data_IF_697976973643
#
_entry.id   IF_697976973643
#
_cell.length_a   1.000
_cell.length_b   1.000
_cell.length_c   1.000
_cell.angle_alpha   90.00
_cell.angle_beta   90.00
_cell.angle_gamma   90.00
#
_symmetry.space_group_name_H-M   'P 1'
#
loop_
_entity.id
_entity.type
_entity.pdbx_description
1 polymer ?
#
# COMPACT_ATOMS: atom_id res chain seq x y z
N UNK A 1 1.51 -24.92 -0.20
CA UNK A 1 0.12 -25.41 0.68
C UNK A 1 -1.38 -24.92 0.06
N UNK A 2 -1.17 -23.55 0.00
CA UNK A 2 -2.33 -22.60 -0.29
C UNK A 2 -2.87 -23.45 -2.12
N UNK A 3 -2.31 -23.70 -2.78
CA UNK A 3 -2.33 -24.89 -3.96
C UNK A 3 -3.59 -26.25 -3.42
N UNK A 4 -2.83 -26.40 -2.67
CA UNK A 4 -3.55 -27.90 -1.67
C UNK A 4 -4.75 -27.84 -1.06
N UNK A 5 -4.90 -26.94 -0.14
CA UNK A 5 -6.41 -26.47 0.28
C UNK A 5 -7.21 -25.90 -0.66
N UNK A 6 -7.03 -25.00 -1.67
CA UNK A 6 -7.82 -24.85 -2.42
C UNK A 6 -8.38 -25.64 -3.37
N UNK A 7 -7.36 -26.53 -3.72
CA UNK A 7 -7.87 -27.68 -4.38
C UNK A 7 -8.85 -28.50 -4.28
N UNK A 8 -8.45 -29.35 -2.44
CA UNK A 8 -9.23 -29.45 -1.49
C UNK A 8 -10.90 -29.44 -1.24
N UNK A 9 -10.86 -27.92 -1.93
CA UNK A 9 -11.93 -26.86 -0.91
C UNK A 9 -11.67 -27.04 0.15
N UNK A 10 -10.92 -27.16 1.28
CA UNK A 10 -10.44 -27.24 2.25
C UNK A 10 -11.17 -26.48 3.29
N UNK A 11 -11.00 -25.24 2.41
CA UNK A 11 -11.94 -24.11 3.58
C UNK A 11 -13.05 -24.25 3.84
N UNK A 12 -14.42 -24.95 3.14
CA UNK A 12 -15.39 -25.69 3.31
C UNK A 12 -15.54 -26.63 4.62
N UNK A 13 -14.78 -27.75 4.48
CA UNK A 13 -13.90 -28.68 5.31
C UNK A 13 -13.69 -27.85 6.84
N UNK A 14 -13.30 -26.87 6.71
CA UNK A 14 -12.82 -26.14 8.00
C UNK A 14 -14.20 -25.36 8.54
N UNK A 15 -15.38 -25.37 7.41
CA UNK A 15 -16.63 -24.87 8.16
C UNK A 15 -16.76 -23.05 7.99
N UNK A 16 -16.12 -23.13 6.78
CA UNK A 16 -16.27 -21.42 6.02
C UNK A 16 -17.33 -21.61 4.83
N UNK A 17 -17.97 -20.69 4.72
CA UNK A 17 -18.82 -20.69 3.49
C UNK A 17 -17.74 -19.82 2.35
N UNK A 18 -17.11 -19.34 2.71
CA UNK A 18 -16.18 -18.63 1.55
C UNK A 18 -14.68 -18.54 1.83
N UNK A 19 -13.43 -18.75 0.63
CA UNK A 19 -12.08 -18.27 0.92
C UNK A 19 -11.90 -17.12 1.44
N UNK A 20 -13.09 -15.72 1.09
CA UNK A 20 -13.23 -14.65 1.62
C UNK A 20 -12.96 -14.91 3.43
N UNK A 21 -14.14 -15.36 3.69
CA UNK A 21 -14.38 -15.85 4.70
C UNK A 21 -12.89 -16.24 5.59
N UNK A 22 -12.38 -17.40 5.10
CA UNK A 22 -11.65 -18.78 5.92
C UNK A 22 -10.07 -17.13 5.23
N UNK A 23 -10.03 -16.24 4.61
CA UNK A 23 -8.60 -15.99 4.12
C UNK A 23 -9.07 -14.80 5.92
N UNK A 24 -9.59 -13.67 5.66
CA UNK A 24 -9.79 -12.66 6.32
C UNK A 24 -9.81 -13.25 7.99
N UNK A 25 -10.73 -14.56 8.43
CA UNK A 25 -10.59 -14.88 9.73
C UNK A 25 -9.55 -15.49 10.33
N UNK A 26 -9.21 -16.43 9.70
CA UNK A 26 -7.67 -17.63 10.10
C UNK A 26 -6.55 -16.35 9.51
N UNK A 27 -6.14 -16.43 8.39
CA UNK A 27 -4.81 -15.78 8.21
C UNK A 27 -4.60 -14.37 8.24
N UNK A 28 -6.24 -13.21 8.26
CA UNK A 28 -5.30 -12.13 8.43
C UNK A 28 -5.23 -11.59 7.04
N UNK A 29 -5.35 -12.21 5.94
CA UNK A 29 -4.90 -12.12 4.65
C UNK A 29 -6.39 -11.44 3.92
N UNK A 30 -6.19 -11.07 2.47
CA UNK A 30 -6.88 -10.98 1.50
C UNK A 30 -7.21 -12.18 0.35
N UNK A 31 -8.48 -12.61 -0.10
CA UNK A 31 -8.62 -14.20 -0.50
C UNK A 31 -7.65 -13.46 -1.85
N UNK A 32 -7.64 -12.10 -2.58
CA UNK A 32 -6.69 -11.80 -3.96
C UNK A 32 -5.13 -12.20 -3.58
N UNK A 33 -4.40 -12.25 -2.08
CA UNK A 33 -2.99 -12.81 -1.73
C UNK A 33 -3.26 -14.01 -2.27
N UNK A 34 -4.05 -14.89 -1.71
CA UNK A 34 -3.91 -16.29 -1.63
C UNK A 34 -3.96 -16.53 -2.74
N UNK A 35 -5.01 -16.25 -3.50
CA UNK A 35 -5.16 -16.74 -5.11
C UNK A 35 -3.89 -16.14 -6.07
N UNK A 36 -3.49 -15.20 -5.85
CA UNK A 36 -1.86 -14.73 -6.58
C UNK A 36 -0.95 -15.86 -6.03
N UNK A 37 -1.14 -16.02 -4.64
CA UNK A 37 0.54 -16.97 -3.84
C UNK A 37 -0.13 -18.15 -4.60
N UNK A 38 -1.03 -18.74 -4.73
CA UNK A 38 -0.82 -19.70 -5.34
C UNK A 38 -1.17 -20.04 -6.76
N UNK A 39 -1.20 -18.77 -7.68
CA UNK A 39 -0.96 -18.99 -8.93
C UNK A 39 0.49 -18.64 -9.23
N UNK A 40 1.56 -17.83 -8.12
CA UNK A 40 2.90 -17.71 -8.49
C UNK A 40 3.28 -19.27 -8.34
N UNK A 41 3.13 -20.16 -7.07
CA UNK A 41 3.37 -21.58 -6.19
C UNK A 41 3.19 -22.48 -7.66
N UNK A 42 1.96 -22.49 -8.38
CA UNK A 42 1.62 -23.74 -9.11
C UNK A 42 2.20 -23.13 -10.58
N UNK A 43 2.57 -21.82 -10.91
CA UNK A 43 3.31 -21.61 -12.13
C UNK A 43 4.74 -21.49 -11.58
N UNK A 44 5.46 -21.67 -10.56
CA UNK A 44 6.73 -21.62 -10.40
C UNK A 44 7.39 -23.09 -10.49
N UNK A 45 6.18 -24.04 -10.54
CA UNK A 45 6.92 -25.56 -10.55
C UNK A 45 7.36 -26.18 -11.58
N UNK A 46 6.49 -25.11 -12.38
CA UNK A 46 6.58 -25.12 -14.38
C UNK A 46 8.53 -24.52 -14.60
N UNK A 47 8.75 -23.67 -14.00
CA UNK A 47 9.80 -22.99 -14.03
C UNK A 47 10.90 -22.48 -12.79
N UNK A 48 11.15 -23.88 -12.65
CA UNK A 48 12.51 -24.25 -11.39
C UNK A 48 13.50 -23.58 -11.22
N UNK A 49 14.30 -22.66 -12.59
CA UNK A 49 15.17 -22.12 -12.19
C UNK A 49 14.65 -20.57 -11.79
N UNK A 50 13.34 -20.17 -12.24
CA UNK A 50 12.90 -18.67 -11.47
C UNK A 50 12.38 -19.28 -9.71
N UNK A 51 11.97 -20.48 -9.60
CA UNK A 51 11.79 -20.78 -8.06
C UNK A 51 12.87 -20.56 -7.27
N UNK A 52 14.21 -20.90 -7.97
CA UNK A 52 15.25 -20.97 -7.30
C UNK A 52 15.73 -19.68 -7.22
N UNK A 53 15.54 -19.12 -8.01
CA UNK A 53 16.18 -17.65 -7.83
C UNK A 53 15.00 -17.27 -6.98
N UNK A 54 14.33 -16.92 -7.29
CA UNK A 54 13.32 -16.42 -6.24
C UNK A 54 13.58 -16.77 -4.81
N UNK A 55 13.89 -17.93 -4.26
CA UNK A 55 14.86 -18.52 -3.16
C UNK A 55 15.38 -17.58 -2.44
N UNK A 56 16.48 -18.21 -3.46
CA UNK A 56 17.98 -17.37 -3.24
C UNK A 56 17.79 -16.08 -2.95
N UNK A 57 16.92 -14.97 -3.67
CA UNK A 57 16.61 -13.84 -3.85
C UNK A 57 17.85 -13.26 -4.83
N UNK A 58 17.79 -13.91 -6.06
CA UNK A 58 17.97 -13.33 -6.71
C UNK A 58 17.15 -12.62 -7.83
N UNK A 59 15.98 -12.89 -7.40
CA UNK A 59 14.80 -11.72 -8.18
C UNK A 59 13.19 -11.71 -6.90
N UNK A 60 12.89 -10.53 -6.96
CA UNK A 60 11.40 -10.38 -6.11
C UNK A 60 10.67 -11.28 -6.16
N UNK A 61 9.73 -11.34 -5.19
CA UNK A 61 8.33 -12.06 -5.10
C UNK A 61 7.69 -11.28 -6.51
N UNK A 62 7.92 -10.04 -6.69
CA UNK A 62 7.12 -9.25 -7.85
C UNK A 62 7.81 -9.64 -9.22
N UNK A 63 8.83 -9.92 -9.45
CA UNK A 63 9.47 -9.91 -10.63
C UNK A 63 9.14 -11.51 -10.67
N UNK A 64 9.40 -12.34 -9.83
CA UNK A 64 9.10 -14.11 -9.65
C UNK A 64 7.01 -14.67 -10.17
N UNK A 65 6.10 -12.93 -9.64
CA UNK A 65 4.94 -13.09 -10.36
C UNK A 65 4.51 -12.19 -11.59
N UNK A 66 5.56 -11.83 -12.14
CA UNK A 66 5.73 -10.91 -13.53
C UNK A 66 5.97 -12.18 -14.53
N UNK A 67 7.33 -13.28 -14.04
CA UNK A 67 7.63 -13.86 -14.90
C UNK A 67 6.73 -15.04 -15.15
N UNK A 68 6.03 -15.41 -14.09
CA UNK A 68 5.53 -16.54 -14.38
C UNK A 68 4.04 -16.28 -15.39
N UNK A 69 3.60 -15.30 -15.20
CA UNK A 69 2.45 -14.91 -16.48
C UNK A 69 3.08 -14.70 -17.72
N UNK A 70 4.48 -14.63 -17.98
CA UNK A 70 5.10 -14.36 -19.54
C UNK A 70 6.15 -15.58 -20.11
N UNK A 71 6.92 -16.16 -18.68
CA UNK A 71 7.93 -16.86 -19.47
C UNK A 71 6.87 -19.09 -19.62
N UNK A 72 8.05 -19.23 -20.27
CA UNK A 72 8.02 -20.45 -20.76
C UNK A 72 8.97 -21.46 -20.37
N UNK A 73 8.82 -22.38 -20.05
CA UNK A 73 9.67 -23.75 -19.29
C UNK A 73 10.78 -23.70 -20.95
N UNK A 74 10.70 -22.95 -22.15
CA UNK A 74 11.57 -23.50 -23.20
C UNK A 74 12.31 -21.81 -23.27
N UNK A 75 11.78 -20.93 -22.48
CA UNK A 75 12.67 -19.30 -22.49
C UNK A 75 12.73 -19.15 -20.97
N UNK A 76 13.08 -19.80 -20.23
CA UNK A 76 12.64 -19.37 -19.00
C UNK A 76 14.27 -19.20 -18.57
N UNK A 77 15.51 -19.72 -18.99
CA UNK A 77 16.56 -19.74 -18.86
C UNK A 77 17.06 -17.91 -19.17
N UNK A 78 16.68 -17.56 -20.46
CA UNK A 78 16.75 -16.37 -21.11
C UNK A 78 15.98 -15.43 -20.41
N UNK A 79 14.98 -15.68 -20.21
CA UNK A 79 13.82 -14.53 -19.49
C UNK A 79 14.39 -14.21 -17.92
N UNK A 80 14.91 -15.38 -17.41
CA UNK A 80 15.17 -15.06 -15.72
C UNK A 80 16.75 -14.31 -16.23
N UNK A 81 17.64 -14.71 -17.03
CA UNK A 81 18.86 -14.14 -16.78
C UNK A 81 18.57 -12.31 -17.33
N UNK A 82 17.59 -11.96 -18.52
CA UNK A 82 17.26 -10.89 -17.99
C UNK A 82 16.53 -10.08 -16.62
N UNK A 83 15.89 -11.05 -16.37
CA UNK A 83 15.19 -10.31 -15.25
C UNK A 83 16.29 -10.19 -13.79
N UNK A 84 17.38 -11.20 -13.82
CA UNK A 84 18.62 -10.61 -12.65
C UNK A 84 18.92 -9.55 -12.96
N UNK A 85 19.27 -9.03 -14.09
CA UNK A 85 20.01 -7.64 -14.48
C UNK A 85 18.90 -6.03 -14.51
N UNK A 86 17.70 -6.73 -14.93
CA UNK A 86 16.56 -5.73 -15.06
C UNK A 86 15.61 -4.80 -13.75
N UNK A 87 15.28 -3.90 -13.76
CA UNK A 87 14.69 -3.30 -13.01
C UNK A 87 13.00 -4.20 -13.43
N UNK A 88 12.11 -4.42 -12.17
CA UNK A 88 10.30 -4.44 -12.79
C UNK A 88 9.74 -3.77 -14.06
N UNK A 89 10.31 -2.58 -13.70
CA UNK A 89 9.64 -2.00 -14.55
C UNK A 89 10.06 -1.87 -16.28
N UNK A 90 11.77 -2.02 -16.03
CA UNK A 90 12.38 -2.41 -17.02
C UNK A 90 11.58 -3.50 -17.94
N UNK A 91 11.81 -4.95 -17.22
CA UNK A 91 11.30 -6.61 -17.64
C UNK A 91 9.94 -5.94 -17.86
N UNK A 92 9.41 -5.35 -17.23
CA UNK A 92 7.26 -5.20 -17.77
C UNK A 92 7.22 -4.84 -19.15
N UNK A 93 8.19 -3.75 -19.28
CA UNK A 93 8.51 -2.92 -20.55
C UNK A 93 9.17 -3.72 -21.92
N UNK A 94 10.31 -4.55 -21.45
CA UNK A 94 10.80 -5.28 -22.30
C UNK A 94 9.62 -6.90 -22.12
N UNK A 95 8.91 -7.35 -21.40
CA UNK A 95 7.74 -8.43 -21.50
C UNK A 95 6.88 -8.17 -22.90
N UNK A 96 6.08 -6.21 -22.39
CA UNK A 96 5.20 -6.12 -23.12
C UNK A 96 5.21 -5.57 -24.60
N UNK A 97 7.03 -5.24 -25.27
CA UNK A 97 7.21 -5.27 -26.55
C UNK A 97 7.43 -6.58 -27.07
N UNK A 98 7.72 -7.59 -26.16
CA UNK A 98 7.57 -9.13 -26.55
C UNK A 98 6.55 -9.40 -27.00
N UNK A 99 5.00 -9.66 -26.32
CA UNK A 99 3.94 -9.42 -26.20
C UNK A 99 3.54 -8.71 -28.19
N UNK A 100 3.81 -7.52 -28.46
CA UNK A 100 3.65 -6.90 -28.73
C UNK A 100 3.87 -7.15 -30.34
N UNK A 101 5.38 -7.74 -30.63
CA UNK A 101 5.96 -8.39 -31.54
C UNK A 101 5.28 -9.80 -31.95
N UNK A 102 5.05 -10.81 -30.69
CA UNK A 102 4.07 -11.84 -30.99
C UNK A 102 3.02 -11.80 -31.23
N UNK A 103 1.87 -10.51 -30.94
CA UNK A 103 0.84 -10.47 -31.48
C UNK A 103 0.91 -9.75 -33.58
N UNK A 104 1.74 -8.53 -33.56
CA UNK A 104 2.04 -8.16 -34.76
C UNK A 104 2.56 -9.02 -35.78
N UNK A 105 3.28 -10.71 -35.47
CA UNK A 105 3.68 -11.69 -36.14
C UNK A 105 2.42 -12.37 -36.53
N UNK A 106 1.60 -12.57 -35.68
CA UNK A 106 0.48 -13.38 -35.72
C UNK A 106 -0.65 -12.85 -35.97
N UNK A 107 -0.81 -11.12 -36.64
CA UNK A 107 -1.81 -10.72 -37.04
C UNK A 107 -1.47 -10.59 -38.29
N UNK A 108 -0.09 -10.38 -39.10
CA UNK A 108 0.58 -11.01 -40.65
C UNK A 108 0.09 -12.32 -40.66
N UNK A 109 -0.70 -13.08 -40.11
CA UNK A 109 -0.67 -14.39 -40.38
C UNK A 109 -1.90 -14.89 -40.53
N UNK A 110 -2.58 -13.89 -39.72
CA UNK A 110 -4.16 -14.18 -40.05
C UNK A 110 -5.02 -12.97 -39.42
N UNK A 111 -4.76 -11.98 -40.31
CA UNK A 111 -5.61 -11.00 -40.33
C UNK A 111 -6.78 -10.31 -39.97
N UNK A 112 -6.98 -10.39 -38.51
CA UNK A 112 -8.00 -10.00 -38.01
C UNK A 112 -8.09 -8.92 -36.71
N UNK A 113 -7.79 -7.88 -37.42
CA UNK A 113 -7.65 -6.55 -36.50
C UNK A 113 -8.77 -6.70 -35.30
N UNK A 114 -7.98 -6.45 -34.24
CA UNK A 114 -9.28 -6.65 -32.88
C UNK A 114 -9.01 -5.03 -32.34
N UNK A 115 -9.84 -4.05 -32.40
CA UNK A 115 -10.01 -2.81 -32.56
C UNK A 115 -10.54 -2.42 -31.28
N UNK A 116 -9.78 -2.09 -30.16
CA UNK A 116 -10.26 -1.34 -28.92
C UNK A 116 -11.28 -0.13 -29.27
N UNK A 117 -12.10 -0.10 -28.84
CA UNK A 117 -13.28 0.90 -28.92
C UNK A 117 -12.79 2.12 -27.63
N UNK A 118 -11.95 2.71 -27.61
CA UNK A 118 -11.41 4.24 -26.71
C UNK A 118 -12.90 5.32 -27.02
N UNK A 119 -13.87 5.43 -26.23
CA UNK A 119 -14.29 6.55 -26.31
C UNK A 119 -13.51 7.09 -25.30
N UNK A 120 -13.50 8.61 -25.71
CA UNK A 120 -13.08 10.15 -25.50
C UNK A 120 -14.55 10.80 -24.78
N UNK A 121 -14.31 10.77 -23.38
CA UNK A 121 -15.39 11.79 -22.71
C UNK A 121 -14.77 13.01 -21.90
N UNK A 122 -15.31 13.66 -22.03
CA UNK A 122 -15.00 15.55 -21.37
C UNK A 122 -14.87 14.81 -20.12
N UNK A 123 -14.06 14.82 -19.46
CA UNK A 123 -13.22 15.00 -17.86
C UNK A 123 -14.89 15.13 -16.80
N UNK A 124 -15.12 16.67 -16.95
CA UNK A 124 -16.10 16.86 -16.31
C UNK A 124 -17.58 15.91 -16.29
N UNK A 125 -17.57 15.58 -17.55
CA UNK A 125 -18.89 14.86 -17.49
C UNK A 125 -19.24 13.56 -16.82
N UNK A 126 -17.63 13.05 -16.84
CA UNK A 126 -17.76 11.98 -16.52
C UNK A 126 -17.17 11.59 -14.36
N UNK A 127 -16.59 12.89 -13.98
CA UNK A 127 -16.97 13.24 -12.67
C UNK A 127 -17.96 13.83 -12.04
N UNK A 128 -19.14 14.48 -13.11
CA UNK A 128 -20.38 14.52 -12.60
C UNK A 128 -21.42 13.01 -12.12
N UNK A 129 -21.04 12.39 -13.27
CA UNK A 129 -21.82 11.01 -13.27
C UNK A 129 -21.38 9.92 -12.07
N UNK A 130 -19.63 10.60 -11.88
CA UNK A 130 -19.31 9.63 -10.83
C UNK A 130 -20.08 10.13 -9.42
N UNK A 131 -19.89 11.51 -8.91
CA UNK A 131 -20.65 12.04 -8.45
C UNK A 131 -21.71 11.78 -7.62
N UNK A 132 -22.55 12.07 -8.70
CA UNK A 132 -23.84 11.54 -8.85
C UNK A 132 -24.31 10.00 -8.68
N UNK A 133 -23.64 9.36 -9.16
CA UNK A 133 -23.60 8.22 -8.52
C UNK A 133 -23.06 7.96 -7.38
N UNK A 134 -22.07 8.21 -6.25
CA UNK A 134 -21.93 8.35 -5.34
C UNK A 134 -22.63 8.70 -3.79
N UNK A 135 -23.35 10.00 -4.90
CA UNK A 135 -24.75 10.96 -3.86
C UNK A 135 -25.95 9.78 -3.94
N UNK A 136 -26.40 9.10 -5.29
CA UNK A 136 -27.50 8.09 -5.30
C UNK A 136 -27.03 7.11 -4.50
N UNK A 137 -26.04 6.45 -4.40
CA UNK A 137 -25.64 5.24 -3.75
C UNK A 137 -25.22 5.42 -2.31
N UNK A 138 -25.06 6.47 -1.61
CA UNK A 138 -25.29 6.95 -0.53
C UNK A 138 -26.17 7.49 0.14
N UNK A 139 -27.35 7.62 -0.66
CA UNK A 139 -28.70 8.21 -0.21
C UNK A 139 -29.94 6.77 -0.42
N UNK A 140 -29.74 6.44 -0.73
CA UNK A 140 -31.03 4.97 -1.20
C UNK A 140 -30.09 3.63 -0.98
N UNK A 141 -28.63 3.74 -0.37
CA UNK A 141 -28.12 2.48 0.45
C UNK A 141 -27.83 1.44 0.26
N UNK A 142 -27.71 1.67 -1.84
CA UNK A 142 -27.57 0.53 -3.18
C UNK A 142 -26.54 1.04 -4.41
N UNK A 143 -26.26 0.47 -5.18
CA UNK A 143 -25.56 0.71 -6.39
C UNK A 143 -26.73 0.62 -7.23
N UNK A 144 -27.36 2.06 -7.97
CA UNK A 144 -28.59 2.05 -8.86
C UNK A 144 -27.86 1.97 -10.15
N UNK A 145 -28.58 0.67 -10.57
CA UNK A 145 -27.41 0.92 -12.27
C UNK A 145 -27.65 1.70 -13.04
N UNK A 146 -26.78 2.09 -14.38
CA UNK A 146 -26.32 3.25 -15.25
C UNK A 146 -27.47 3.84 -15.49
N UNK A 147 -28.74 3.19 -15.69
CA UNK A 147 -30.02 3.65 -16.31
C UNK A 147 -30.48 4.98 -15.46
N UNK A 148 -30.14 5.37 -14.29
CA UNK A 148 -30.69 6.26 -13.00
C UNK A 148 -29.84 7.56 -13.06
N UNK A 149 -28.68 7.56 -13.79
CA UNK A 149 -27.48 8.50 -13.32
C UNK A 149 -27.89 9.76 -14.00
N UNK A 150 -28.30 9.62 -15.32
CA UNK A 150 -28.99 10.83 -16.16
C UNK A 150 -29.46 11.31 -16.03
N UNK A 151 -30.85 11.09 -15.54
CA UNK A 151 -32.31 11.41 -15.26
C UNK A 151 -31.91 12.22 -13.79
N UNK A 152 -31.16 11.41 -12.70
CA UNK A 152 -30.59 12.41 -11.54
C UNK A 152 -29.82 13.80 -11.79
N UNK A 153 -29.02 13.33 -12.67
CA UNK A 153 -28.24 14.81 -12.75
C UNK A 153 -28.36 15.73 -14.07
N UNK A 154 -29.33 15.13 -14.91
CA UNK A 154 -30.23 16.06 -15.33
C UNK A 154 -31.39 17.39 -14.50
N UNK A 155 -31.58 16.56 -13.74
CA UNK A 155 -32.52 17.66 -12.84
C UNK A 155 -31.85 18.01 -11.62
N UNK A 156 -30.43 17.44 -11.04
CA UNK A 156 -29.67 18.23 -10.29
C UNK A 156 -29.43 19.57 -10.98
N UNK A 157 -29.18 19.20 -12.21
CA UNK A 157 -28.35 20.58 -13.01
C UNK A 157 -29.56 21.61 -13.43
N UNK A 158 -30.90 20.78 -13.74
CA UNK A 158 -31.76 21.94 -14.16
C UNK A 158 -31.78 22.74 -12.89
N UNK A 159 -31.85 21.85 -11.67
CA UNK A 159 -32.26 22.79 -10.32
C UNK A 159 -31.34 24.11 -9.73
N UNK A 160 -29.83 23.49 -10.05
CA UNK A 160 -29.40 24.41 -9.93
C UNK A 160 -28.93 25.36 -10.67
N UNK A 161 -29.35 25.17 -11.94
CA UNK A 161 -29.60 26.52 -12.70
C UNK A 161 -30.46 27.18 -12.63
N UNK A 162 -31.65 26.49 -12.12
CA UNK A 162 -32.98 28.01 -11.89
C UNK A 162 -32.54 28.55 -10.14
N UNK A 163 -31.94 27.85 -9.33
CA UNK A 163 -31.92 28.41 -8.02
C UNK A 163 -30.44 29.29 -8.08
N UNK A 164 -30.41 30.07 -9.58
CA UNK A 164 -29.01 30.96 -10.08
C UNK A 164 -27.55 30.79 -9.63
N UNK A 165 -27.52 29.13 -9.14
CA UNK A 165 -26.30 28.99 -8.74
C UNK A 165 -25.45 28.88 -9.67
N UNK A 166 -24.70 29.30 -10.35
CA UNK A 166 -23.37 29.21 -11.19
C UNK A 166 -22.72 27.96 -10.64
N UNK A 167 -23.23 27.26 -11.42
CA UNK A 167 -21.79 25.57 -11.20
C UNK A 167 -21.10 26.16 -10.94
N UNK A 168 -19.98 26.38 -9.79
CA UNK A 168 -18.71 26.24 -10.03
C UNK A 168 -17.57 25.44 -10.64
N UNK A 169 -18.02 25.12 -11.72
CA UNK A 169 -17.20 24.31 -12.72
C UNK A 169 -15.74 24.72 -13.34
N UNK A 170 -15.83 26.17 -14.08
CA UNK A 170 -14.99 26.62 -14.45
C UNK A 170 -13.47 26.58 -13.13
N UNK A 171 -13.92 28.07 -12.15
CA UNK A 171 -12.83 27.88 -10.89
C UNK A 171 -12.57 26.15 -10.58
N UNK A 172 -13.23 25.38 -10.33
CA UNK A 172 -12.94 23.77 -9.87
C UNK A 172 -12.18 23.01 -11.20
N UNK A 173 -12.64 23.21 -12.22
CA UNK A 173 -11.88 22.68 -13.88
C UNK A 173 -10.31 23.47 -13.92
N UNK A 174 -10.57 24.71 -13.51
CA UNK A 174 -8.79 25.65 -13.25
C UNK A 174 -8.12 24.58 -11.90
N UNK A 175 -8.46 24.87 -11.32
CA UNK A 175 -8.42 24.11 -9.95
C UNK A 175 -7.89 22.80 -10.55
N UNK A 176 -8.73 21.89 -10.57
CA UNK A 176 -8.54 20.16 -11.08
C UNK A 176 -7.20 20.30 -12.59
N UNK A 177 -7.30 21.43 -13.29
CA UNK A 177 -6.45 21.62 -14.23
C UNK A 177 -5.13 21.47 -13.81
N UNK A 178 -4.78 22.63 -13.04
CA UNK A 178 -3.96 22.60 -11.92
C UNK A 178 -3.26 21.69 -11.28
N UNK A 179 -4.10 20.85 -10.55
CA UNK A 179 -3.68 20.23 -9.51
C UNK A 179 -3.08 18.83 -10.57
N UNK A 180 -3.80 18.09 -11.62
CA UNK A 180 -3.68 17.56 -12.53
C UNK A 180 -1.77 17.90 -13.37
N UNK A 181 -1.77 19.18 -13.20
CA UNK A 181 -0.62 19.93 -14.06
C UNK A 181 0.87 19.42 -13.52
N UNK A 182 0.27 19.87 -11.84
CA UNK A 182 1.31 19.88 -11.03
C UNK A 182 1.41 18.03 -10.51
N UNK A 183 0.96 17.23 -10.49
CA UNK A 183 0.67 16.01 -10.14
C UNK A 183 1.68 15.58 -11.60
N UNK A 184 1.48 15.90 -13.07
CA UNK A 184 2.39 14.94 -14.09
C UNK A 184 3.62 16.12 -13.80
N UNK A 185 4.10 17.13 -13.87
CA UNK A 185 5.28 17.75 -13.25
C UNK A 185 6.17 16.90 -12.45
N UNK A 186 5.14 16.36 -11.29
CA UNK A 186 6.11 16.06 -10.16
C UNK A 186 6.10 14.51 -10.68
N UNK A 187 5.34 13.58 -11.48
CA UNK A 187 5.66 12.46 -11.84
C UNK A 187 6.64 12.12 -13.20
N UNK A 188 6.47 13.76 -13.93
CA UNK A 188 7.53 13.53 -15.13
C UNK A 188 9.00 13.64 -14.21
N UNK A 189 9.20 14.69 -12.87
CA UNK A 189 10.54 14.88 -12.43
C UNK A 189 10.82 13.79 -11.77
N UNK A 190 9.68 13.01 -11.27
CA UNK A 190 10.23 11.48 -10.77
C UNK A 190 10.88 10.85 -11.52
N UNK A 191 10.15 10.64 -12.14
CA UNK A 191 10.62 9.22 -13.54
C UNK A 191 11.86 9.74 -14.10
N UNK A 192 12.18 11.31 -14.67
CA UNK A 192 13.58 11.40 -14.66
C UNK A 192 14.21 11.58 -13.74
N UNK A 193 14.38 11.78 -12.48
CA UNK A 193 15.37 11.44 -11.32
C UNK A 193 15.68 9.90 -11.39
N UNK A 194 14.32 9.30 -11.59
CA UNK A 194 14.00 7.39 -11.74
C UNK A 194 14.91 7.10 -12.60
N UNK A 195 15.10 7.60 -13.58
CA UNK A 195 16.11 6.96 -15.33
C UNK A 195 17.58 7.73 -15.06
N UNK A 196 17.60 8.87 -14.30
CA UNK A 196 19.26 9.18 -14.21
C UNK A 196 19.92 8.08 -12.87
N UNK A 197 19.03 7.91 -12.12
CA UNK A 197 19.91 7.27 -10.77
C UNK A 197 19.75 5.66 -11.85
N UNK A 198 18.49 5.39 -12.44
CA UNK A 198 19.14 3.67 -13.24
C UNK A 198 20.17 3.51 -14.01
N UNK A 199 20.40 5.22 -15.19
CA UNK A 199 21.57 4.73 -15.53
C UNK A 199 22.74 4.92 -14.73
N UNK A 200 23.02 5.68 -13.87
CA UNK A 200 24.10 5.39 -12.99
C UNK A 200 24.23 4.03 -12.58
N UNK A 201 23.31 3.50 -11.20
CA UNK A 201 23.32 1.88 -11.25
C UNK A 201 24.04 1.13 -12.17
N UNK A 202 23.63 1.02 -13.52
CA UNK A 202 24.13 0.07 -14.67
C UNK A 202 25.45 0.69 -14.82
N UNK A 203 25.58 1.75 -14.88
CA UNK A 203 27.50 2.47 -15.62
C UNK A 203 28.30 1.59 -13.75
N UNK A 204 27.62 1.40 -12.53
CA UNK A 204 28.28 1.21 -11.51
C UNK A 204 28.14 -0.81 -11.57
N UNK A 205 27.76 -0.90 -12.84
CA UNK A 205 27.29 -2.72 -12.93
C UNK A 205 26.49 -3.04 -11.20
N UNK A 206 25.85 -2.38 -10.83
CA UNK A 206 24.82 -2.49 -9.81
C UNK A 206 24.12 -3.32 -9.86
N UNK A 207 23.63 -4.85 -10.37
CA UNK A 207 22.57 -5.17 -10.55
C UNK A 207 21.11 -5.15 -9.67
N UNK A 208 19.93 -5.10 -10.16
CA UNK A 208 18.87 -4.68 -9.43
C UNK A 208 18.72 -6.20 -8.07
N UNK A 209 19.33 -7.02 -8.80
CA UNK A 209 18.78 -8.63 -7.02
C UNK A 209 20.39 -9.15 -7.10
N UNK A 210 21.42 -9.00 -6.23
CA UNK A 210 22.33 -9.31 -6.27
C UNK A 210 22.25 -10.41 -4.76
N UNK A 211 21.35 -10.43 -4.58
CA UNK A 211 21.23 -12.15 -3.60
C UNK A 211 21.41 -13.40 -3.87
N UNK A 212 22.45 -13.47 -3.19
CA UNK A 212 22.47 -15.32 -3.08
C UNK A 212 22.56 -15.76 -1.58
N UNK A 213 21.43 -15.89 -1.38
CA UNK A 213 20.79 -16.30 -0.19
C UNK A 213 21.16 -18.01 0.08
N UNK A 214 22.31 -18.01 0.93
CA UNK A 214 22.12 -19.42 0.98
C UNK A 214 20.88 -20.48 1.60
N UNK A 215 20.29 -21.00 0.73
CA UNK A 215 19.53 -21.92 1.07
C UNK A 215 19.59 -22.88 2.15
N UNK A 216 19.47 -22.93 3.76
CA UNK A 216 19.46 -24.30 4.47
C UNK A 216 18.23 -25.24 4.18
N UNK A 217 18.52 -26.27 2.93
CA UNK A 217 17.70 -27.29 2.75
C UNK A 217 17.08 -27.52 1.71
N UNK A 218 16.63 -28.66 0.82
CA UNK A 218 15.97 -28.74 -0.46
C UNK A 218 14.40 -28.01 -0.22
N UNK A 219 14.40 -26.90 -1.93
CA UNK A 219 12.62 -26.16 -1.01
C UNK A 219 11.27 -27.59 -1.62
N UNK A 220 12.46 -28.37 -1.84
CA UNK A 220 10.97 -29.61 -2.42
C UNK A 220 10.60 -30.76 -1.19
N UNK A 221 11.61 -30.84 -0.13
CA UNK A 221 11.53 -31.53 0.81
C UNK A 221 10.10 -30.85 2.07
N UNK A 222 9.62 -30.72 1.94
CA UNK A 222 8.68 -29.65 2.43
C UNK A 222 7.37 -30.45 2.74
N UNK A 223 7.00 -30.95 4.11
CA UNK A 223 6.53 -31.98 4.18
C UNK A 223 5.17 -31.34 3.98
N UNK A 224 4.24 -31.26 3.02
CA UNK A 224 2.43 -30.97 2.90
C UNK A 224 1.25 -31.80 3.35
N UNK A 225 0.70 -31.25 4.23
CA UNK A 225 -0.51 -31.89 4.86
C UNK A 225 -1.42 -32.12 4.17
N UNK A 226 -1.72 -33.51 4.14
CA UNK A 226 -2.77 -33.82 2.97
C UNK A 226 -3.95 -33.70 3.43
N UNK A 227 -4.46 -33.30 5.09
CA UNK A 227 -5.37 -32.86 5.77
C UNK A 227 -6.24 -31.24 5.25
N UNK A 228 -7.15 -30.57 5.44
CA UNK A 228 -7.47 -29.36 5.43
C UNK A 228 -6.95 -28.93 6.88
N UNK A 229 -6.94 -29.22 8.01
CA UNK A 229 -6.91 -29.09 9.38
C UNK A 229 -5.19 -28.99 9.50
N UNK A 230 -4.29 -29.95 8.96
CA UNK A 230 -3.06 -29.77 8.40
C UNK A 230 -2.43 -28.49 7.89
N UNK A 231 -3.19 -28.56 6.67
CA UNK A 231 -2.99 -27.06 5.63
C UNK A 231 -3.52 -25.95 6.40
N UNK A 232 -4.82 -25.48 7.06
CA UNK A 232 -4.52 -24.38 7.79
C UNK A 232 -4.05 -24.01 8.92
N UNK A 233 -2.86 -24.75 9.54
CA UNK A 233 -2.15 -25.29 10.56
C UNK A 233 -0.65 -24.60 10.57
N UNK A 234 -0.53 -25.26 9.32
CA UNK A 234 1.48 -24.74 8.40
C UNK A 234 0.78 -23.33 7.81
N UNK A 235 -0.61 -23.11 6.93
CA UNK A 235 -0.69 -21.88 6.90
C UNK A 235 -1.04 -20.27 7.76
N UNK A 236 -1.24 -20.42 8.96
CA UNK A 236 -1.07 -19.77 10.01
C UNK A 236 -0.10 -19.57 10.32
N UNK A 237 1.16 -20.48 10.74
CA UNK A 237 2.42 -20.67 11.16
C UNK A 237 2.89 -19.54 10.20
N UNK A 238 2.92 -19.97 8.34
CA UNK A 238 3.57 -19.07 7.58
C UNK A 238 3.59 -17.81 7.79
N UNK A 239 1.30 -17.16 7.32
CA UNK A 239 1.51 -16.39 7.48
C UNK A 239 2.05 -15.48 9.20
N UNK A 240 1.73 -15.79 10.34
CA UNK A 240 2.40 -15.54 11.51
C UNK A 240 4.08 -14.91 11.29
N UNK A 241 4.54 -15.84 10.64
CA UNK A 241 6.38 -15.73 10.06
C UNK A 241 6.51 -14.80 9.19
N UNK A 242 5.73 -14.96 8.25
CA UNK A 242 5.34 -13.53 7.44
C UNK A 242 5.20 -12.14 8.13
N UNK A 243 4.20 -11.79 8.96
CA UNK A 243 3.60 -10.94 9.97
C UNK A 243 5.11 -10.67 10.70
N UNK A 244 6.11 -11.37 11.35
CA UNK A 244 6.62 -11.33 11.73
C UNK A 244 8.16 -11.12 10.72
N UNK A 245 8.23 -11.25 9.91
CA UNK A 245 9.60 -10.88 8.89
C UNK A 245 9.17 -9.07 8.31
N UNK A 246 7.53 -8.87 8.58
CA UNK A 246 7.17 -7.17 7.66
C UNK A 246 7.43 -6.35 9.06
N UNK A 247 7.42 -7.10 10.31
CA UNK A 247 7.53 -6.04 11.33
C UNK A 247 9.20 -5.93 11.37
N UNK A 248 9.92 -6.96 11.48
CA UNK A 248 11.50 -6.70 11.37
C UNK A 248 11.73 -5.77 10.15
N UNK A 249 11.51 -5.93 9.18
CA UNK A 249 11.84 -5.52 7.53
C UNK A 249 11.08 -3.90 7.93
N UNK A 250 10.02 -3.58 8.81
CA UNK A 250 9.67 -2.54 8.81
C UNK A 250 10.75 -1.86 10.03
N UNK A 251 11.37 -2.41 10.92
CA UNK A 251 12.15 -1.29 11.78
C UNK A 251 13.53 -1.31 11.04
N UNK A 252 13.87 -2.35 9.93
CA UNK A 252 15.24 -2.14 9.17
C UNK A 252 15.19 -1.01 8.56
N UNK A 253 13.77 -0.46 7.58
CA UNK A 253 13.73 0.03 6.41
C UNK A 253 13.40 1.83 7.11
N UNK A 254 12.90 1.47 8.63
CA UNK A 254 13.00 2.88 9.47
C UNK A 254 14.27 3.66 9.70
N UNK A 255 15.55 2.68 10.05
CA UNK A 255 16.78 2.82 10.17
C UNK A 255 17.21 3.07 8.86
N UNK A 256 17.24 2.36 7.65
CA UNK A 256 17.69 3.02 7.09
C UNK A 256 17.12 3.98 6.03
N UNK A 257 15.90 4.59 6.07
CA UNK A 257 15.38 5.72 5.91
C UNK A 257 16.31 6.95 6.03
N UNK A 258 16.15 6.52 7.70
CA UNK A 258 16.63 7.74 8.92
C UNK A 258 18.47 7.89 8.40
N UNK A 259 19.04 6.93 8.00
CA UNK A 259 20.87 7.24 7.26
C UNK A 259 20.18 7.29 6.26
N UNK A 260 19.63 8.09 5.08
CA UNK A 260 19.62 8.34 3.61
C UNK A 260 20.09 6.95 3.13
N UNK A 261 20.21 5.82 3.29
CA UNK A 261 20.79 4.71 2.68
C UNK A 261 20.06 4.86 0.99
N UNK A 262 18.74 4.74 0.91
CA UNK A 262 18.79 4.86 -0.88
C UNK A 262 19.51 5.81 -0.98
N UNK A 263 19.67 7.07 -1.37
CA UNK A 263 20.56 8.14 -1.60
C UNK A 263 22.07 7.50 -1.53
N UNK A 264 22.79 7.15 -0.64
CA UNK A 264 23.96 6.58 -0.49
C UNK A 264 24.38 5.39 -1.71
N UNK A 265 23.10 4.52 -1.94
CA UNK A 265 23.25 3.50 -2.73
C UNK A 265 22.99 4.07 -4.13
N UNK A 266 22.41 5.23 -4.43
CA UNK A 266 22.36 5.89 -5.92
C UNK A 266 20.63 5.82 -6.38
N UNK A 267 19.72 5.43 -5.60
CA UNK A 267 18.57 5.65 -5.67
C UNK A 267 18.26 6.86 -5.73
N UNK A 268 17.02 7.43 -6.62
CA UNK A 268 16.55 8.48 -6.81
C UNK A 268 15.77 8.93 -5.30
N UNK A 269 15.09 8.04 -4.93
CA UNK A 269 14.09 8.06 -3.61
C UNK A 269 13.94 6.60 -2.85
N UNK A 270 13.53 6.89 -1.41
CA UNK A 270 12.88 5.65 -0.82
C UNK A 270 12.18 5.05 -1.67
N UNK A 271 11.17 5.03 -1.93
CA UNK A 271 10.27 4.44 -2.51
C UNK A 271 10.73 4.46 -4.03
N UNK A 272 11.71 4.62 -4.94
CA UNK A 272 12.11 4.17 -6.07
C UNK A 272 13.32 2.68 -5.50
N UNK A 273 13.74 2.95 -4.38
CA UNK A 273 14.57 1.83 -3.90
C UNK A 273 13.92 0.67 -3.33
N UNK A 274 12.71 0.99 -2.51
CA UNK A 274 11.93 -0.16 -1.98
C UNK A 274 11.60 -0.87 -3.22
N UNK A 275 10.65 -0.30 -3.95
CA UNK A 275 10.22 -0.46 -5.04
C UNK A 275 10.75 -1.90 -6.05
N UNK A 276 12.67 -1.39 -6.76
CA UNK A 276 13.53 -1.85 -7.60
C UNK A 276 14.01 -2.89 -6.78
N UNK A 277 14.50 -2.85 -5.53
CA UNK A 277 15.49 -3.75 -4.59
C UNK A 277 14.84 -4.60 -3.74
N UNK A 278 13.57 -4.05 -3.04
CA UNK A 278 13.03 -5.10 -2.54
C UNK A 278 11.54 -5.20 -3.26
N UNK A 279 11.06 -4.97 -4.18
CA UNK A 279 9.69 -5.19 -4.94
C UNK A 279 8.41 -4.58 -3.94
N UNK A 280 8.65 -3.65 -2.91
CA UNK A 280 7.95 -3.53 -2.63
C UNK A 280 6.94 -2.09 -3.20
N UNK A 281 5.90 -1.97 -3.26
CA UNK A 281 5.18 -0.71 -3.39
C UNK A 281 5.28 0.41 -2.09
N UNK A 282 5.28 1.45 -2.44
CA UNK A 282 5.27 2.56 -1.38
C UNK A 282 4.15 2.24 -0.16
N UNK A 283 3.34 2.18 -0.08
CA UNK A 283 2.10 1.52 0.44
C UNK A 283 2.19 0.40 1.44
N UNK A 284 3.63 -0.90 0.77
CA UNK A 284 3.06 -1.47 1.89
C UNK A 284 4.47 -1.59 2.76
N UNK A 285 5.93 -0.59 2.24
CA UNK A 285 6.91 -0.30 2.90
C UNK A 285 6.72 0.34 3.53
N UNK A 286 5.96 1.52 4.08
CA UNK A 286 5.14 2.11 4.88
C UNK A 286 4.14 1.89 6.11
N UNK A 287 3.48 0.51 5.19
CA UNK A 287 2.58 0.00 7.13
C UNK A 287 3.21 -1.13 7.60
N UNK A 288 4.94 -1.61 6.73
CA UNK A 288 5.73 -2.22 7.45
C UNK A 288 6.45 -1.73 8.50
N UNK A 289 6.70 -0.18 8.31
CA UNK A 289 7.51 0.62 9.09
C UNK A 289 6.21 1.11 10.08
N UNK A 290 5.18 0.77 9.65
CA UNK A 290 4.34 1.56 10.54
C UNK A 290 3.80 0.54 11.74
N UNK A 291 3.50 -0.81 11.27
CA UNK A 291 3.65 -2.12 11.96
C UNK A 291 4.64 -2.21 12.71
N UNK A 292 6.23 -1.89 12.60
CA UNK A 292 7.16 -2.33 13.59
C UNK A 292 7.23 -1.23 14.31
N UNK A 293 6.54 0.44 14.06
CA UNK A 293 6.68 1.60 15.19
C UNK A 293 5.85 1.09 16.28
N UNK A 294 4.43 0.42 16.05
CA UNK A 294 3.79 0.23 17.10
C UNK A 294 3.53 -0.70 17.45
N UNK A 295 4.84 -1.69 17.17
CA UNK A 295 5.19 -2.99 17.45
C UNK A 295 6.08 -2.74 19.06
N UNK A 296 6.91 -1.77 18.46
CA UNK A 296 8.21 -0.99 19.74
C UNK A 296 7.31 -0.03 20.62
N UNK A 297 6.35 0.72 20.07
CA UNK A 297 5.30 1.25 21.18
C UNK A 297 4.40 0.56 22.22
N UNK A 298 4.15 -0.29 21.31
CA UNK A 298 3.34 -1.63 22.20
C UNK A 298 3.75 -3.04 22.80
N UNK A 299 4.47 -3.17 23.28
CA UNK A 299 5.35 -4.55 23.53
C UNK A 299 4.53 -5.53 23.56
N UNK A 300 3.37 -5.52 23.92
CA UNK A 300 2.33 -6.72 24.56
C UNK A 300 1.47 -6.59 23.00
N UNK A 301 1.72 -6.19 21.95
CA UNK A 301 1.34 -6.31 20.54
C UNK A 301 1.92 -7.17 19.82
N UNK A 302 3.78 -6.30 19.64
CA UNK A 302 4.77 -7.33 19.33
C UNK A 302 4.93 -8.32 19.97
N UNK A 303 5.06 -8.72 21.17
CA UNK A 303 5.22 -10.17 21.45
C UNK A 303 3.74 -10.77 20.70
N UNK A 304 2.44 -10.99 20.89
CA UNK A 304 1.40 -11.41 20.27
C UNK A 304 1.67 -11.82 18.62
N UNK A 305 1.99 -10.54 17.92
CA UNK A 305 3.09 -10.82 16.47
C UNK A 305 3.66 -11.86 16.76
N UNK A 306 4.98 -11.87 17.17
CA UNK A 306 5.73 -13.12 17.65
C UNK A 306 4.91 -14.22 17.83
N UNK A 307 3.93 -14.24 18.52
CA UNK A 307 3.71 -15.67 18.94
C UNK A 307 2.89 -16.16 18.11
N UNK A 308 2.26 -15.03 16.91
CA UNK A 308 1.25 -15.47 15.77
C UNK A 308 -0.11 -15.55 16.63
N UNK A 309 -0.45 -14.58 17.67
CA UNK A 309 -1.86 -14.87 18.77
C UNK A 309 -2.03 -13.84 18.07
N UNK A 310 -1.80 -12.38 17.36
CA UNK A 310 -2.83 -12.09 16.24
C UNK A 310 -2.00 -11.44 14.81
N UNK A 311 -2.96 -11.10 14.07
CA UNK A 311 -2.03 -11.01 12.31
C UNK A 311 -1.96 -9.29 12.45
N UNK A 312 -1.13 -9.08 11.71
CA UNK A 312 -0.92 -7.64 11.10
C UNK A 312 -2.01 -6.81 11.52
N UNK A 313 -3.40 -7.08 10.81
CA UNK A 313 -4.86 -6.51 10.59
C UNK A 313 -5.04 -6.08 12.03
N UNK A 314 -5.07 -7.00 12.63
CA UNK A 314 -5.63 -6.97 14.45
C UNK A 314 -4.58 -6.19 14.72
N UNK A 315 -3.59 -5.97 14.92
CA UNK A 315 -2.29 -5.43 15.64
C UNK A 315 -2.77 -3.88 15.31
N UNK A 316 -2.74 -3.70 14.07
CA UNK A 316 -2.42 -2.53 13.47
C UNK A 316 -4.49 -1.79 14.03
N UNK A 317 -5.26 -2.56 14.05
CA UNK A 317 -6.57 -1.75 14.55
C UNK A 317 -6.46 -1.15 15.82
N UNK A 318 -5.94 -2.59 17.02
CA UNK A 318 -6.02 -2.18 18.14
C UNK A 318 -4.88 -1.07 18.64
N UNK A 319 -3.52 -0.68 18.20
CA UNK A 319 -3.04 0.28 17.94
C UNK A 319 -3.56 1.77 17.83
N UNK A 320 -3.90 1.49 16.72
CA UNK A 320 -5.08 2.91 16.66
C UNK A 320 -6.02 3.41 17.86
N UNK A 321 -6.94 2.01 17.95
CA UNK A 321 -7.47 2.71 19.41
C UNK A 321 -6.99 2.76 20.52
N UNK A 322 -5.87 2.23 20.99
CA UNK A 322 -4.93 2.36 21.85
C UNK A 322 -4.84 4.11 22.33
N UNK A 323 -4.44 4.43 20.47
CA UNK A 323 -3.76 5.91 20.10
C UNK A 323 -5.30 6.67 20.43
N UNK A 324 -6.30 6.53 20.42
CA UNK A 324 -7.33 7.17 20.99
C UNK A 324 -8.05 7.42 22.04
N UNK A 325 -7.94 6.18 22.72
CA UNK A 325 -8.10 6.36 24.13
C UNK A 325 -7.35 7.01 24.91
N UNK A 326 -5.81 7.43 24.17
CA UNK A 326 -4.58 7.75 24.87
C UNK A 326 -4.72 9.50 24.77
N UNK A 327 -5.44 9.65 23.79
CA UNK A 327 -6.07 11.43 23.38
C UNK A 327 -7.50 11.47 24.02
N UNK A 328 -8.30 10.76 24.34
CA UNK A 328 -8.96 11.32 25.02
C UNK A 328 -8.72 11.47 26.72
N UNK A 329 -7.84 10.97 27.28
CA UNK A 329 -7.80 10.74 27.92
C UNK A 329 -6.74 12.23 28.69
N UNK A 330 -5.41 12.05 27.77
CA UNK A 330 -4.96 13.48 27.76
C UNK A 330 -5.57 14.92 27.32
N UNK A 331 -6.64 14.56 26.52
CA UNK A 331 -8.20 16.12 26.52
C UNK A 331 -8.83 16.40 27.57
N UNK A 332 -9.08 14.90 28.44
CA UNK A 332 -10.03 14.89 29.63
C UNK A 332 -9.11 15.35 30.88
N UNK A 333 -7.53 15.44 30.92
CA UNK A 333 -6.96 15.70 31.67
C UNK A 333 -6.49 17.21 31.93
N UNK A 334 -6.36 17.79 30.54
CA UNK A 334 -6.30 19.12 30.11
C UNK A 334 -7.32 20.20 30.26
N UNK A 335 -8.85 19.33 30.30
CA UNK A 335 -9.58 20.29 30.90
C UNK A 335 -9.85 20.06 32.29
N UNK A 336 -9.29 18.93 32.75
CA UNK A 336 -9.35 19.01 34.00
C UNK A 336 -8.74 20.42 35.04
N UNK A 337 -7.65 20.76 34.07
CA UNK A 337 -6.00 21.10 34.91
C UNK A 337 -6.85 23.04 34.25
N UNK A 338 -8.04 22.97 33.40
CA UNK A 338 -8.24 24.42 33.25
C UNK A 338 -10.00 24.63 34.18
N UNK A 339 -10.36 23.94 35.18
CA UNK A 339 -11.54 24.17 35.64
C UNK A 339 -11.25 24.27 37.01
N UNK A 340 -10.11 25.09 37.53
CA UNK A 340 -10.00 26.06 39.18
C UNK A 340 -9.62 27.45 38.38
N UNK A 341 -10.22 27.69 38.07
CA UNK A 341 -10.20 29.61 38.41
C UNK A 341 -11.61 30.57 38.35
N UNK A 342 -12.36 29.97 39.67
CA UNK A 342 -13.58 31.08 39.85
C UNK A 342 -13.47 32.22 39.32
N UNK A 343 -14.34 33.32 38.67
CA UNK A 343 -14.77 34.09 38.47
C UNK A 343 -16.01 34.02 39.41
N UNK A 344 -15.54 35.27 40.53
CA UNK A 344 -16.26 36.08 41.39
C UNK A 344 -15.91 35.73 42.83
N UNK A 345 -15.21 37.08 43.63
CA UNK A 345 -15.27 37.85 45.10
C UNK A 345 -14.89 39.32 44.44
N UNK A 346 -16.39 39.80 44.60
CA UNK A 346 -16.61 41.26 44.83
C UNK A 346 -16.04 41.95 45.69
N UNK A 347 -15.39 43.98 45.46
CA UNK A 347 -15.50 44.31 46.23
C UNK A 347 -15.63 44.78 47.61
N UNK A 348 -15.03 45.53 48.39
CA UNK A 348 -15.72 46.23 49.37
C UNK A 348 -14.20 47.36 49.42
N UNK A 349 -14.65 48.93 48.84
CA UNK A 349 -13.91 49.84 49.53
C UNK A 349 -13.68 50.06 51.34
N UNK A 350 -12.75 50.57 51.57
CA UNK A 350 -12.42 51.86 52.10
C UNK A 350 -11.05 52.55 52.40
N UNK A 351 -11.19 53.64 53.23
CA UNK A 351 -10.19 54.65 53.15
C UNK A 351 -9.58 55.34 53.98
N UNK A 352 -8.68 55.45 54.46
CA UNK A 352 -7.34 56.60 55.24
C UNK A 352 -5.90 56.66 54.59
N UNK A 353 -5.55 57.84 54.29
CA UNK A 353 -5.19 58.83 55.14
C UNK A 353 -4.11 58.68 55.75
N UNK A 354 -3.42 58.83 55.89
CA UNK A 354 -2.55 60.44 56.29
C UNK A 354 -1.04 60.09 56.07
N UNK A 355 -0.04 61.12 55.29
CA UNK A 355 1.20 61.71 55.93
C UNK A 355 2.32 60.60 56.85
N UNK A 356 3.51 60.69 56.46
CA UNK A 356 4.37 62.43 56.48
C UNK A 356 5.74 61.84 56.08
N UNK A 357 6.74 62.29 55.39
CA UNK A 357 7.78 63.15 55.53
C UNK A 357 9.21 62.17 55.81
N UNK A 358 10.23 61.96 54.97
CA UNK A 358 11.53 62.72 54.81
C UNK A 358 12.57 61.84 53.90
N UNK A 359 13.21 63.17 52.76
CA UNK A 359 13.90 62.65 51.94
C UNK A 359 14.87 63.70 52.86
N UNK A 360 16.39 63.74 52.48
CA UNK A 360 16.81 63.64 50.63
C UNK A 360 18.69 63.09 51.42
N UNK A 361 19.18 62.89 50.59
CA UNK A 361 20.74 63.50 49.94
C UNK A 361 20.95 62.49 48.58
N UNK A 362 21.43 63.69 47.67
CA UNK A 362 22.36 63.33 46.78
C UNK A 362 23.95 63.51 46.87
N UNK A 363 24.26 62.78 45.62
CA UNK A 363 25.71 62.84 45.65
C UNK A 363 26.73 61.64 45.17
N UNK A 364 27.70 61.09 44.19
CA UNK A 364 27.70 61.84 43.12
C UNK A 364 28.12 61.16 41.63
#
# INVERSE_FOLDING_TARGET
>A
MADALLTQSGHRELGFSSVTGYTHERLGRSAAWLHESRRVAVKLRELPGCEEALARGNITWKMAALLGRHATPEDEAIILAAARCSTVREMTALLADCELQREAAEEDEHGQRMCTVVRQVEVGTLWDTEVTRRIVAHLEGGDLGAGWIEPVLAEAMSTMQNAGVDPWIGRVGEDCARLLGRRREQTAAREQAEEIAEERLEAEGRTANDGDLELDGDLDDWPLPTDPVGLDAELRQLCAGLDNADAWLGGGLERFRRADGHTRLGYASFDHYTRERLGLGRSAAYLKMKLAREAERLPEIGEALRRGAVDQEAAMLVAVDKKAKGRRQSTRAGLATEGIRSPYRGGVARAGVEADVQAPTRRG
#
